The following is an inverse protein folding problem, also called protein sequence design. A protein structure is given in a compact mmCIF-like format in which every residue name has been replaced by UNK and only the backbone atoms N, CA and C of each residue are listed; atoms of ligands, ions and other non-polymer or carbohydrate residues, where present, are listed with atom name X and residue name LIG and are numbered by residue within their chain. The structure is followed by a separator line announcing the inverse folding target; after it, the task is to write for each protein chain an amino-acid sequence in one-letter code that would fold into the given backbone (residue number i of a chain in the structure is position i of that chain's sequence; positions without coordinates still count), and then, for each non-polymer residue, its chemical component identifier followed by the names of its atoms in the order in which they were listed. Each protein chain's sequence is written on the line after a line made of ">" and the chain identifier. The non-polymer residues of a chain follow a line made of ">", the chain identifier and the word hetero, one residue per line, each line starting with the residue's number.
data_IF_095229788261
#
_entry.id   IF_095229788261
#
_cell.length_a   1.000
_cell.length_b   1.000
_cell.length_c   1.000
_cell.angle_alpha   90.00
_cell.angle_beta   90.00
_cell.angle_gamma   90.00
#
_symmetry.space_group_name_H-M   'P 1'
#
loop_
_entity.id
_entity.type
_entity.pdbx_description
1 polymer ?
#
# COMPACT_ATOMS: atom_id res chain seq x y z
N UNK A 1 32.13 -36.07 -8.01
CA UNK A 1 31.95 -35.67 -9.40
C UNK A 1 31.22 -35.81 -10.21
N UNK A 2 30.40 -35.09 -10.46
CA UNK A 2 29.00 -34.67 -11.55
C UNK A 2 29.41 -34.77 -12.93
N UNK A 3 29.76 -36.12 -13.40
CA UNK A 3 30.03 -36.09 -14.80
C UNK A 3 28.36 -35.47 -15.76
N UNK A 4 28.07 -34.36 -16.33
CA UNK A 4 26.75 -34.16 -16.65
C UNK A 4 26.34 -32.85 -16.30
N UNK A 5 26.29 -31.93 -17.01
CA UNK A 5 26.00 -30.96 -16.64
C UNK A 5 24.05 -30.40 -15.87
N UNK A 6 24.32 -30.46 -14.71
CA UNK A 6 23.25 -30.70 -14.03
C UNK A 6 22.87 -29.50 -13.92
N UNK A 7 21.58 -29.29 -14.92
CA UNK A 7 20.67 -27.74 -14.64
C UNK A 7 20.01 -28.00 -13.02
N UNK A 8 20.24 -26.99 -12.16
CA UNK A 8 19.60 -26.42 -11.22
C UNK A 8 18.82 -25.20 -11.79
N UNK A 9 16.73 -25.98 -11.60
CA UNK A 9 16.14 -24.66 -11.93
C UNK A 9 15.47 -23.97 -10.47
N UNK A 10 16.42 -23.05 -10.39
CA UNK A 10 15.99 -21.81 -9.12
C UNK A 10 14.40 -21.31 -9.52
N UNK A 11 13.48 -21.40 -8.67
CA UNK A 11 12.78 -20.17 -8.79
C UNK A 11 12.68 -18.92 -8.00
N UNK A 12 13.03 -17.96 -8.54
CA UNK A 12 13.88 -16.44 -7.96
C UNK A 12 12.99 -15.69 -8.75
N UNK A 13 12.31 -14.91 -8.33
CA UNK A 13 11.85 -13.25 -9.24
C UNK A 13 13.12 -12.52 -9.19
N UNK A 14 13.58 -12.45 -10.50
CA UNK A 14 14.92 -11.49 -11.17
C UNK A 14 14.56 -10.45 -10.33
N UNK A 15 16.36 -9.97 -9.73
CA UNK A 15 16.05 -8.44 -9.16
C UNK A 15 16.04 -7.48 -10.35
N UNK A 16 15.80 -7.59 -11.36
CA UNK A 16 15.25 -6.82 -12.30
C UNK A 16 13.97 -6.18 -12.60
N UNK A 17 13.80 -4.70 -13.27
CA UNK A 17 12.82 -4.31 -13.54
C UNK A 17 11.42 -5.12 -14.01
N UNK A 18 10.57 -5.04 -13.32
CA UNK A 18 9.17 -5.77 -13.95
C UNK A 18 8.85 -5.94 -15.37
N UNK A 19 8.86 -6.72 -15.68
CA UNK A 19 7.84 -6.78 -17.36
C UNK A 19 7.01 -6.57 -17.46
N UNK A 20 5.81 -7.01 -16.44
CA UNK A 20 4.70 -7.15 -16.23
C UNK A 20 4.11 -6.29 -16.66
N UNK A 21 2.56 -6.41 -17.23
CA UNK A 21 1.77 -5.65 -17.55
C UNK A 21 0.83 -5.55 -16.40
N UNK A 22 -0.16 -4.62 -16.58
CA UNK A 22 -1.61 -4.27 -15.68
C UNK A 22 -2.81 -5.56 -16.65
N UNK A 23 -3.12 -6.65 -16.12
CA UNK A 23 -4.66 -6.80 -16.53
C UNK A 23 -5.99 -6.37 -15.75
N UNK A 24 -7.06 -6.19 -16.09
CA UNK A 24 -7.93 -6.23 -15.02
C UNK A 24 -8.58 -7.43 -14.53
N UNK A 25 -8.62 -7.04 -13.38
CA UNK A 25 -8.99 -8.13 -12.29
C UNK A 25 -10.71 -7.95 -11.88
N UNK A 26 -11.32 -8.99 -11.37
CA UNK A 26 -12.48 -8.88 -10.51
C UNK A 26 -13.05 -7.33 -9.77
N UNK A 27 -14.52 -6.99 -10.65
CA UNK A 27 -14.65 -5.77 -9.54
C UNK A 27 -14.67 -6.07 -8.37
N UNK A 28 -14.73 -4.93 -7.38
CA UNK A 28 -15.20 -4.39 -6.10
C UNK A 28 -16.99 -4.94 -6.13
N UNK A 29 -17.57 -5.27 -4.91
CA UNK A 29 -18.69 -5.50 -4.99
C UNK A 29 -19.77 -3.73 -4.64
N UNK A 30 -18.70 -3.18 -3.23
CA UNK A 30 -19.00 -2.09 -3.32
C UNK A 30 -18.29 -0.94 -4.08
N UNK A 31 -18.89 -0.45 -4.52
CA UNK A 31 -18.85 1.08 -5.34
C UNK A 31 -18.15 2.28 -4.11
N UNK A 32 -17.71 3.58 -5.16
CA UNK A 32 -17.13 4.64 -3.70
C UNK A 32 -16.18 4.24 -2.85
N UNK A 33 -15.64 3.05 -2.92
CA UNK A 33 -14.22 3.35 -2.08
C UNK A 33 -13.17 4.00 -1.75
N UNK A 34 -13.21 5.17 -2.69
CA UNK A 34 -11.62 6.33 -2.13
C UNK A 34 -12.41 7.70 -1.95
N UNK A 35 -11.33 8.15 -1.26
CA UNK A 35 -9.87 8.08 -0.84
C UNK A 35 -9.84 6.94 -0.12
N UNK A 36 -8.43 6.32 0.42
CA UNK A 36 -7.71 5.59 0.95
C UNK A 36 -8.43 4.64 1.95
N UNK A 37 -8.88 3.44 1.44
CA UNK A 37 -8.91 2.44 2.75
C UNK A 37 -7.98 1.73 3.41
N UNK A 38 -8.27 0.78 4.45
CA UNK A 38 -6.89 0.01 4.52
C UNK A 38 -7.17 -1.21 3.68
N UNK A 39 -5.83 -1.14 3.11
CA UNK A 39 -5.43 -2.59 2.48
C UNK A 39 -4.35 -3.30 2.49
N UNK A 40 -4.59 -4.69 2.80
CA UNK A 40 -3.50 -6.05 2.67
C UNK A 40 -3.24 -6.88 1.89
N UNK A 41 -2.48 -7.26 2.07
CA UNK A 41 -2.07 -8.20 1.26
C UNK A 41 -1.00 -8.59 0.27
N UNK A 42 -0.46 -9.72 -0.17
CA UNK A 42 0.99 -10.18 -0.22
C UNK A 42 0.73 -10.24 -2.02
N UNK A 43 -0.01 -10.35 -2.89
CA UNK A 43 0.08 -10.60 -4.15
C UNK A 43 -1.16 -10.01 -4.75
N UNK A 44 -1.73 -10.50 -6.23
CA UNK A 44 -2.63 -10.32 -6.77
C UNK A 44 -3.75 -11.39 -6.70
N UNK A 45 -3.51 -12.31 -6.02
CA UNK A 45 -4.60 -13.47 -5.56
C UNK A 45 -4.77 -13.41 -4.07
N UNK A 46 -4.52 -12.43 -3.31
CA UNK A 46 -4.67 -12.32 -2.05
C UNK A 46 -4.84 -10.90 -1.64
N UNK A 47 -5.71 -9.99 -2.17
CA UNK A 47 -6.04 -9.00 -1.29
C UNK A 47 -7.30 -8.50 -0.38
N UNK A 48 -7.40 -7.46 0.33
CA UNK A 48 -7.96 -7.05 1.32
C UNK A 48 -8.33 -5.74 1.00
N UNK A 49 -9.81 -5.43 1.38
CA UNK A 49 -9.95 -4.17 1.27
C UNK A 49 -10.66 -3.20 2.63
N UNK A 50 -10.52 -2.55 3.21
CA UNK A 50 -11.86 -2.23 4.40
C UNK A 50 -11.90 -0.89 4.57
N UNK A 51 -13.21 -0.01 5.06
CA UNK A 51 -13.78 1.27 4.73
C UNK A 51 -13.79 1.34 3.33
N UNK A 52 -13.87 3.07 3.32
CA UNK A 52 -13.31 3.89 2.39
C UNK A 52 -14.91 4.85 2.52
N UNK A 53 -15.11 5.95 1.71
CA UNK A 53 -15.62 7.06 1.06
C UNK A 53 -17.10 6.39 0.93
N UNK A 54 -18.11 6.36 1.54
CA UNK A 54 -19.05 7.84 2.35
C UNK A 54 -18.57 7.44 3.83
N UNK A 55 -17.54 6.87 4.50
CA UNK A 55 -17.02 6.50 5.77
C UNK A 55 -17.65 5.00 5.99
N UNK A 56 -17.35 3.61 5.06
CA UNK A 56 -18.12 2.65 5.22
C UNK A 56 -17.08 1.86 6.08
N UNK A 57 -17.53 0.90 6.43
CA UNK A 57 -17.10 -0.39 7.60
C UNK A 57 -16.92 -1.55 6.26
N UNK A 58 -17.47 -1.72 5.54
CA UNK A 58 -17.38 -3.26 4.17
C UNK A 58 -16.11 -3.72 4.22
N UNK A 59 -15.98 -4.74 4.52
CA UNK A 59 -14.34 -5.30 4.19
C UNK A 59 -15.08 -6.36 3.11
N UNK A 60 -13.78 -6.29 2.03
CA UNK A 60 -13.96 -7.34 0.81
C UNK A 60 -12.28 -7.81 0.45
N UNK A 61 -12.40 -9.64 0.53
CA UNK A 61 -11.37 -9.98 0.36
C UNK A 61 -11.37 -10.39 -1.51
N UNK A 62 -9.86 -10.72 -1.88
CA UNK A 62 -9.92 -10.69 -3.37
C UNK A 62 -8.96 -12.41 -3.30
N UNK A 63 -9.54 -13.30 -4.13
CA UNK A 63 -8.75 -14.28 -3.88
C UNK A 63 -7.98 -14.73 -5.51
N UNK A 64 -7.77 -13.76 -6.40
CA UNK A 64 -7.50 -13.59 -7.67
C UNK A 64 -8.09 -13.80 -8.99
N UNK A 65 -9.78 -13.40 -8.51
CA UNK A 65 -10.92 -13.56 -9.97
C UNK A 65 -12.10 -13.06 -8.93
N UNK A 66 -12.29 -12.90 -7.57
CA UNK A 66 -13.40 -12.20 -7.21
C UNK A 66 -12.73 -11.56 -6.27
N UNK A 67 -13.96 -10.44 -5.59
CA UNK A 67 -13.72 -10.04 -4.67
C UNK A 67 -15.13 -10.25 -3.62
N UNK A 68 -15.30 -11.04 -2.53
CA UNK A 68 -16.40 -11.31 -1.97
C UNK A 68 -15.86 -10.94 -0.64
N UNK A 69 -17.54 -10.34 0.12
CA UNK A 69 -17.64 -9.18 1.34
C UNK A 69 -16.97 -10.13 2.36
N UNK A 70 -16.78 -9.95 3.57
CA UNK A 70 -16.29 -11.06 5.01
C UNK A 70 -16.96 -9.63 5.99
N UNK A 71 -16.72 -9.79 7.26
CA UNK A 71 -17.14 -9.63 8.53
C UNK A 71 -16.38 -7.47 8.35
N UNK A 72 -17.17 -6.37 8.50
CA UNK A 72 -17.01 -5.80 8.47
C UNK A 72 -16.20 -5.00 9.95
N UNK A 73 -15.50 -3.70 9.31
CA UNK A 73 -14.88 -2.61 10.65
C UNK A 73 -16.20 -2.50 11.68
N UNK A 74 -15.59 -2.66 13.06
CA UNK A 74 -16.48 -1.89 13.62
C UNK A 74 -17.45 -0.50 13.71
N UNK A 75 -16.10 0.83 12.85
CA UNK A 75 -16.76 1.68 12.75
C UNK A 75 -16.43 2.03 11.54
N UNK A 76 -17.35 2.57 10.47
CA UNK A 76 -17.22 2.97 9.60
C UNK A 76 -16.17 4.16 9.10
N UNK A 77 -15.09 3.96 8.36
CA UNK A 77 -14.58 5.14 8.44
C UNK A 77 -14.01 5.34 6.89
N UNK A 78 -13.22 6.48 6.21
CA UNK A 78 -12.54 6.89 5.42
C UNK A 78 -11.18 7.22 5.35
N UNK A 79 -10.48 7.43 4.50
CA UNK A 79 -9.10 7.74 4.91
C UNK A 79 -8.23 6.84 5.70
N UNK A 80 -8.55 6.04 5.63
CA UNK A 80 -8.15 5.21 6.82
C UNK A 80 -6.73 4.17 6.21
N UNK A 81 -5.54 3.82 6.82
CA UNK A 81 -3.97 3.10 6.67
C UNK A 81 -4.42 1.90 7.04
N UNK A 82 -4.27 0.93 6.34
CA UNK A 82 -3.81 -0.64 6.54
C UNK A 82 -2.58 -1.50 6.00
N UNK A 83 -2.83 -2.69 6.49
CA UNK A 83 -1.38 -3.01 6.14
C UNK A 83 -1.70 -4.86 6.90
N UNK A 84 -0.56 -5.73 6.27
CA UNK A 84 -1.10 -7.02 6.94
C UNK A 84 -1.53 -8.15 5.70
N UNK A 85 -2.02 -9.37 5.54
CA UNK A 85 -2.42 -10.44 5.11
C UNK A 85 -3.78 -10.91 5.86
N UNK A 86 -4.67 -11.43 4.59
CA UNK A 86 -5.98 -11.64 4.71
C UNK A 86 -5.99 -12.30 6.06
N UNK A 87 -5.40 -13.14 6.93
CA UNK A 87 -5.67 -13.81 8.09
C UNK A 87 -4.95 -12.98 9.04
N UNK A 88 -4.44 -11.72 9.22
CA UNK A 88 -4.10 -11.05 10.12
C UNK A 88 -3.67 -9.60 9.47
N UNK A 89 -4.84 -8.57 9.51
CA UNK A 89 -4.31 -7.51 9.42
C UNK A 89 -4.51 -6.27 10.16
N UNK A 90 -4.20 -4.91 9.83
CA UNK A 90 -4.36 -3.90 10.80
C UNK A 90 -5.05 -2.75 9.75
N UNK A 91 -5.76 -1.71 10.63
CA UNK A 91 -6.44 -1.24 10.11
C UNK A 91 -6.27 0.67 11.22
N UNK A 92 -6.00 1.40 10.68
CA UNK A 92 -5.82 2.36 11.60
C UNK A 92 -5.89 3.82 11.27
N UNK A 93 -6.06 4.87 12.08
CA UNK A 93 -6.89 6.25 11.80
C UNK A 93 -7.99 6.37 10.67
N UNK A 94 -7.99 7.51 10.56
CA UNK A 94 -8.83 7.55 8.91
C UNK A 94 -9.69 9.18 9.88
N UNK A 95 -10.97 9.30 9.16
CA UNK A 95 -12.09 9.90 9.21
C UNK A 95 -13.67 8.80 9.45
N UNK A 96 -13.87 9.36 10.80
CA UNK A 96 -15.55 9.03 10.78
C UNK A 96 -16.98 10.24 10.58
N UNK A 97 -18.01 9.91 10.74
CA UNK A 97 -18.74 10.74 10.42
C UNK A 97 -18.69 11.93 11.60
N UNK A 98 -19.23 13.19 11.39
CA UNK A 98 -18.85 14.12 9.93
C UNK A 98 -17.78 14.62 9.61
N UNK A 99 -16.36 13.85 9.57
CA UNK A 99 -15.46 14.28 9.03
C UNK A 99 -14.67 14.83 10.23
N UNK A 100 -14.49 13.80 11.05
CA UNK A 100 -13.37 13.81 12.10
C UNK A 100 -12.54 13.28 12.31
N UNK A 101 -11.30 13.45 12.69
CA UNK A 101 -9.77 12.78 12.30
C UNK A 101 -10.26 11.73 13.33
N UNK A 102 -10.01 10.16 13.27
CA UNK A 102 -9.67 9.35 14.69
C UNK A 102 -8.44 8.59 14.29
N UNK A 103 -8.02 7.84 15.96
CA UNK A 103 -7.36 7.35 16.48
C UNK A 103 -7.42 6.40 16.36
N UNK A 104 -8.77 5.04 16.02
CA UNK A 104 -9.12 4.05 16.45
C UNK A 104 -8.56 3.15 15.83
N UNK A 105 -7.82 2.01 16.08
CA UNK A 105 -7.17 1.31 15.50
C UNK A 105 -8.35 -0.65 15.99
N UNK A 106 -8.00 -1.30 14.92
CA UNK A 106 -8.68 -2.37 14.60
C UNK A 106 -7.93 -3.50 13.93
N UNK A 107 -7.78 -5.17 14.53
CA UNK A 107 -6.68 -6.12 14.36
C UNK A 107 -8.02 -6.84 13.49
N UNK A 108 -7.70 -7.43 12.54
CA UNK A 108 -8.22 -9.03 11.72
C UNK A 108 -7.42 -9.91 12.23
N UNK A 109 -8.55 -10.96 12.57
CA UNK A 109 -7.57 -12.26 12.95
C UNK A 109 -7.88 -13.44 11.61
N UNK A 110 -8.59 -13.00 10.43
CA UNK A 110 -8.13 -13.70 9.64
C UNK A 110 -10.37 -13.88 9.38
N UNK A 111 -10.89 -13.53 10.55
CA UNK A 111 -12.80 -13.64 10.59
C UNK A 111 -13.34 -12.49 10.87
N UNK A 112 -13.05 -12.15 12.46
CA UNK A 112 -13.24 -10.68 12.22
C UNK A 112 -12.42 -9.49 12.71
N UNK A 113 -12.57 -8.19 12.49
CA UNK A 113 -12.37 -6.68 13.06
C UNK A 113 -12.36 -7.03 14.96
N UNK A 114 -11.35 -6.68 15.59
CA UNK A 114 -11.48 -6.72 16.78
C UNK A 114 -10.77 -4.89 17.04
N UNK A 115 -11.20 -4.08 18.03
CA UNK A 115 -10.60 -2.98 17.81
C UNK A 115 -9.86 -3.19 19.12
N UNK A 116 -8.51 -2.44 19.59
CA UNK A 116 -7.08 -2.78 20.23
C UNK A 116 -6.82 -0.96 20.27
N UNK A 117 -5.73 -0.84 21.10
CA UNK A 117 -4.96 0.24 21.42
C UNK A 117 -4.90 0.73 20.16
N UNK A 118 -5.41 2.50 20.53
CA UNK A 118 -5.63 3.35 19.51
C UNK A 118 -3.92 4.09 19.52
N UNK A 119 -3.79 4.96 18.25
CA UNK A 119 -2.84 5.45 17.56
C UNK A 119 -2.86 7.08 18.66
N UNK A 120 -1.31 7.56 19.17
CA UNK A 120 -1.46 8.67 19.93
C UNK A 120 -1.85 9.90 19.39
N UNK A 121 -1.93 9.98 18.02
CA UNK A 121 -2.36 11.26 17.41
C UNK A 121 -3.61 10.26 16.46
N UNK A 122 -4.87 11.38 16.43
CA UNK A 122 -5.87 11.50 15.56
C UNK A 122 -5.16 11.51 14.40
N UNK A 123 -5.34 10.95 13.09
CA UNK A 123 -4.87 11.51 11.56
C UNK A 123 -5.17 11.04 10.32
N UNK A 124 -5.69 11.27 9.54
CA UNK A 124 -6.16 10.57 8.18
C UNK A 124 -5.01 10.79 7.05
N UNK A 125 -5.30 10.17 6.00
CA UNK A 125 -4.50 10.16 4.77
C UNK A 125 -2.93 9.78 5.21
N UNK A 126 -3.11 8.96 6.01
CA UNK A 126 -1.61 8.46 6.16
C UNK A 126 -1.19 7.09 5.62
N UNK A 127 0.26 6.45 5.48
CA UNK A 127 0.25 5.65 4.88
C UNK A 127 1.08 4.42 6.07
N UNK A 128 0.82 3.06 5.95
CA UNK A 128 1.49 1.89 7.22
C UNK A 128 2.04 1.37 6.23
N UNK A 129 2.86 0.69 7.21
CA UNK A 129 3.35 -0.54 6.37
C UNK A 129 3.75 -1.79 7.65
N UNK A 130 4.07 -2.62 7.08
CA UNK A 130 3.69 -3.87 7.98
C UNK A 130 3.67 -5.16 7.43
N UNK A 131 3.50 -6.63 8.27
CA UNK A 131 2.99 -7.72 7.60
C UNK A 131 2.27 -8.87 8.44
N UNK A 132 1.98 -8.18 9.40
CA UNK A 132 1.21 -8.67 10.25
C UNK A 132 0.06 -7.51 11.62
N UNK A 133 -0.55 -8.29 12.32
CA UNK A 133 -0.71 -7.68 13.08
C UNK A 133 -0.12 -7.05 14.48
N UNK A 134 0.95 -7.59 14.56
CA UNK A 134 2.15 -7.70 15.45
C UNK A 134 3.22 -6.76 15.48
N UNK A 135 3.23 -6.26 14.31
CA UNK A 135 4.45 -5.44 13.77
C UNK A 135 4.31 -4.56 12.51
N UNK A 136 3.76 -3.63 12.71
CA UNK A 136 3.68 -2.35 11.88
C UNK A 136 4.09 -0.74 12.23
N UNK A 137 3.66 0.01 11.21
CA UNK A 137 4.64 1.43 10.91
C UNK A 137 3.80 2.13 10.51
N UNK A 138 2.67 3.35 11.26
CA UNK A 138 1.94 4.12 10.65
C UNK A 138 2.68 5.64 10.57
N UNK A 139 3.12 6.27 9.37
CA UNK A 139 3.69 7.57 9.34
C UNK A 139 2.56 8.58 8.29
N UNK A 140 2.87 9.64 8.51
CA UNK A 140 2.52 10.67 7.86
C UNK A 140 1.27 11.31 8.19
N UNK A 141 0.53 11.51 7.52
CA UNK A 141 -0.64 12.04 7.22
C UNK A 141 -1.43 13.19 7.69
N UNK A 142 -3.17 13.93 7.81
CA UNK A 142 -3.40 14.72 8.11
C UNK A 142 -4.49 15.48 9.61
N UNK A 143 -4.07 15.72 10.28
CA UNK A 143 -4.52 16.65 11.26
C UNK A 143 -5.43 17.70 11.30
N UNK A 144 -5.13 18.85 11.22
CA UNK A 144 -5.76 19.94 10.79
C UNK A 144 -4.51 20.72 9.63
N UNK A 145 -3.34 20.30 9.69
CA UNK A 145 -2.18 20.43 9.04
C UNK A 145 -1.77 19.09 8.66
N UNK A 146 -0.77 18.70 7.54
CA UNK A 146 0.34 17.64 7.25
C UNK A 146 1.07 17.45 8.28
N UNK A 147 1.35 16.25 8.69
CA UNK A 147 2.50 16.29 9.88
C UNK A 147 3.24 14.83 9.51
N UNK A 148 4.35 14.83 10.31
CA UNK A 148 5.30 14.01 9.96
C UNK A 148 5.26 13.00 10.62
N UNK A 149 4.46 12.88 11.63
CA UNK A 149 4.61 11.73 12.83
C UNK A 149 4.76 9.98 12.93
N UNK A 150 5.53 9.37 13.22
CA UNK A 150 5.25 8.13 12.94
C UNK A 150 5.06 7.44 14.25
N UNK A 151 4.35 6.25 13.89
CA UNK A 151 3.98 5.58 14.99
C UNK A 151 4.53 3.90 14.54
N UNK A 152 5.17 3.40 15.97
CA UNK A 152 5.18 1.93 15.72
C UNK A 152 4.20 1.00 16.56
N UNK A 153 3.85 -0.18 15.65
CA UNK A 153 3.19 -0.87 16.34
C UNK A 153 3.42 -2.23 16.86
N UNK A 154 3.74 -2.67 17.81
CA UNK A 154 4.54 -3.64 19.00
C UNK A 154 3.32 -5.23 19.31
N UNK A 155 1.92 -5.21 18.76
CA UNK A 155 0.84 -6.13 18.94
C UNK A 155 -0.25 -5.58 20.06
N UNK A 156 0.23 -4.44 21.27
CA UNK A 156 -0.12 -3.82 22.21
C UNK A 156 -0.25 -2.59 21.83
N UNK A 157 0.16 -1.86 21.30
CA UNK A 157 0.48 -0.42 21.74
C UNK A 157 1.23 0.34 20.75
N UNK A 158 0.85 1.46 20.53
CA UNK A 158 1.88 2.61 19.49
C UNK A 158 2.50 3.42 20.45
N UNK A 159 3.91 3.09 19.64
CA UNK A 159 4.96 3.99 20.12
C UNK A 159 5.21 5.10 19.29
N UNK A 160 5.54 6.30 19.71
CA UNK A 160 6.01 7.54 18.86
C UNK A 160 7.41 6.99 18.39
N UNK A 161 8.17 7.21 17.32
CA UNK A 161 9.38 7.01 16.99
C UNK A 161 10.23 8.39 15.97
N UNK A 162 10.94 7.75 15.38
CA UNK A 162 11.73 9.00 14.69
C UNK A 162 10.68 9.87 13.77
N UNK A 163 10.12 10.72 13.12
CA UNK A 163 9.36 11.54 12.00
C UNK A 163 10.06 11.44 10.64
N UNK A 164 8.88 11.42 9.66
CA UNK A 164 9.36 11.88 8.35
C UNK A 164 10.00 13.12 8.37
N UNK A 165 11.22 13.31 7.67
CA UNK A 165 12.09 14.90 7.25
C UNK A 165 10.71 15.72 6.86
N UNK A 166 10.38 15.29 6.27
CA UNK A 166 9.34 16.43 5.62
C UNK A 166 7.62 16.21 6.12
N UNK A 167 6.92 16.66 6.68
CA UNK A 167 5.57 16.60 7.15
C UNK A 167 4.63 16.66 5.55
N UNK A 168 3.94 15.40 5.83
CA UNK A 168 3.03 14.81 4.21
C UNK A 168 1.93 13.92 4.84
N UNK A 169 0.87 14.00 4.10
CA UNK A 169 -0.23 13.40 3.89
C UNK A 169 -0.35 12.87 2.39
N UNK A 170 -1.54 11.48 2.12
CA UNK A 170 -1.81 11.13 0.62
C UNK A 170 -0.33 10.37 0.37
N UNK A 171 0.27 9.44 1.26
CA UNK A 171 1.16 9.34 0.85
C UNK A 171 1.37 7.47 0.39
N UNK A 172 1.73 6.77 -0.63
CA UNK A 172 2.25 5.92 -0.93
C UNK A 172 3.13 5.35 0.36
N UNK A 173 2.90 4.00 0.85
CA UNK A 173 3.59 3.06 1.83
C UNK A 173 3.70 1.73 1.36
N UNK A 174 5.17 1.20 1.59
CA UNK A 174 5.47 -0.07 1.49
C UNK A 174 6.58 -0.53 2.25
N UNK A 175 6.16 -1.83 2.57
CA UNK A 175 7.80 -2.48 3.05
C UNK A 175 6.87 -3.03 4.31
N UNK A 176 7.98 -3.16 5.47
CA UNK A 176 8.07 -3.84 6.74
C UNK A 176 8.12 -2.55 8.22
N UNK A 177 7.56 -3.24 8.96
CA UNK A 177 7.81 -1.94 10.46
C UNK A 177 9.44 -1.32 10.22
N UNK A 178 10.37 -2.40 10.31
CA UNK A 178 12.11 -2.46 10.55
C UNK A 178 12.72 -1.82 9.22
N UNK A 179 11.81 -1.97 8.21
CA UNK A 179 12.31 -1.25 6.45
C UNK A 179 11.00 -1.07 5.42
N UNK A 180 10.77 0.18 5.70
CA UNK A 180 10.33 0.49 4.99
C UNK A 180 10.45 2.04 4.05
N UNK A 181 9.18 2.10 3.04
CA UNK A 181 9.76 3.38 1.79
C UNK A 181 8.35 3.93 1.97
N UNK A 182 8.30 5.23 2.14
CA UNK A 182 7.10 6.86 2.29
C UNK A 182 7.70 7.26 0.72
N UNK A 183 6.64 6.97 -0.15
CA UNK A 183 6.53 7.24 -1.74
C UNK A 183 5.53 8.97 -1.55
N UNK A 184 6.21 9.88 -2.37
CA UNK A 184 5.65 11.25 -2.43
C UNK A 184 4.48 11.80 -1.42
N UNK A 185 3.57 12.08 -1.87
CA UNK A 185 1.89 12.68 -0.78
C UNK A 185 2.09 14.93 -1.02
N UNK A 186 1.33 14.82 -0.33
CA UNK A 186 1.01 16.48 -0.44
C UNK A 186 1.53 16.96 0.80
N UNK A 187 1.56 18.48 1.10
CA UNK A 187 2.00 19.39 -0.22
C UNK A 187 2.64 19.47 -1.20
N UNK A 188 2.82 20.08 -2.12
CA UNK A 188 3.75 20.02 -3.12
C UNK A 188 5.31 20.40 -2.45
N UNK A 189 6.53 19.54 -3.13
CA UNK A 189 6.32 18.99 -4.11
C UNK A 189 5.99 17.54 -4.10
N UNK A 190 5.31 16.55 -4.94
CA UNK A 190 4.93 15.91 -4.77
C UNK A 190 5.65 14.57 -5.14
N UNK A 191 6.92 14.68 -5.31
CA UNK A 191 7.81 13.69 -5.38
C UNK A 191 8.65 13.29 -4.26
N UNK A 192 8.92 13.84 -2.98
CA UNK A 192 9.43 13.11 -2.21
C UNK A 192 9.28 11.01 -2.01
N UNK A 193 10.88 11.02 -1.61
CA UNK A 193 10.47 9.44 -0.99
C UNK A 193 11.54 9.21 0.18
N UNK A 194 11.31 9.02 1.01
CA UNK A 194 12.47 8.51 2.47
C UNK A 194 11.75 7.03 2.26
N UNK A 195 13.36 6.30 2.90
CA UNK A 195 13.16 5.28 3.48
C UNK A 195 13.90 5.18 4.81
N UNK A 196 13.04 3.91 5.80
CA UNK A 196 13.38 3.97 6.78
C UNK A 196 14.04 2.65 6.81
N UNK A 197 14.97 2.86 8.02
CA UNK A 197 16.03 1.53 8.49
C UNK A 197 15.50 0.73 9.88
N UNK A 198 14.59 1.06 10.40
CA UNK A 198 13.85 0.53 11.57
C UNK A 198 14.52 1.98 12.98
N UNK A 199 15.11 3.00 13.02
CA UNK A 199 15.10 3.92 13.74
C UNK A 199 14.98 5.31 12.96
N UNK A 200 15.25 5.93 12.23
CA UNK A 200 15.02 6.73 11.28
C UNK A 200 14.52 6.97 9.78
N UNK A 201 14.35 8.06 9.14
CA UNK A 201 13.91 8.45 7.86
C UNK A 201 15.24 8.92 7.20
N UNK A 202 15.52 8.56 6.07
CA UNK A 202 16.29 8.54 5.27
C UNK A 202 16.00 9.12 3.61
N UNK A 203 16.16 10.96 3.13
CA UNK A 203 15.67 11.24 1.73
C UNK A 203 16.36 10.14 0.65
N UNK A 204 15.66 9.87 -0.20
CA UNK A 204 16.55 9.09 -1.44
C UNK A 204 15.65 9.88 -2.63
N UNK A 205 16.60 9.05 -3.49
CA UNK A 205 15.78 9.54 -4.85
C UNK A 205 14.21 9.73 -5.35
N UNK A 206 13.88 10.65 -5.71
CA UNK A 206 12.96 10.85 -6.20
C UNK A 206 11.90 10.49 -6.90
N UNK A 207 10.65 10.43 -7.14
CA UNK A 207 9.97 9.71 -8.17
C UNK A 207 9.66 10.78 -9.17
N UNK A 208 10.37 9.85 -10.86
CA UNK A 208 10.12 10.75 -11.78
C UNK A 208 8.90 11.84 -12.25
N UNK A 209 7.86 11.54 -11.60
CA UNK A 209 6.94 12.11 -12.23
C UNK A 209 6.10 12.48 -10.67
N UNK A 210 6.04 13.85 -10.27
CA UNK A 210 5.81 14.28 -9.27
C UNK A 210 3.92 14.48 -8.99
N UNK A 211 3.69 13.51 -8.47
CA UNK A 211 2.05 13.06 -7.86
C UNK A 211 2.04 12.58 -6.67
N UNK A 212 0.62 12.78 -6.45
CA UNK A 212 -0.03 12.24 -4.67
C UNK A 212 -1.33 11.56 -5.08
N UNK A 213 -1.50 10.77 -4.04
CA UNK A 213 -2.94 10.11 -4.33
C UNK A 213 -3.09 9.12 -5.23
N UNK A 214 -1.64 8.48 -5.26
CA UNK A 214 -1.30 7.22 -6.25
C UNK A 214 -1.48 5.76 -4.99
N UNK A 215 -1.66 4.80 -5.46
CA UNK A 215 -1.57 3.58 -4.69
C UNK A 215 0.00 2.70 -4.93
N UNK A 216 0.35 2.15 -4.38
CA UNK A 216 1.49 1.14 -3.75
C UNK A 216 1.94 0.14 -3.64
N UNK A 217 2.73 -0.69 -3.70
CA UNK A 217 2.64 -1.95 -3.10
C UNK A 217 2.82 -1.97 -1.36
N UNK A 218 2.05 -2.67 -1.05
CA UNK A 218 2.23 -1.87 0.48
C UNK A 218 3.21 -3.38 1.11
N UNK A 219 3.45 -4.46 0.51
CA UNK A 219 4.08 -5.39 0.98
C UNK A 219 5.69 -5.68 0.12
N UNK A 220 6.84 -5.69 1.41
CA UNK A 220 8.14 -5.80 1.07
C UNK A 220 9.13 -5.07 1.99
N UNK A 221 9.55 -4.41 1.15
CA UNK A 221 11.12 -3.73 2.32
C UNK A 221 11.29 -2.11 1.25
N UNK A 222 11.90 -1.79 1.87
CA UNK A 222 12.46 -0.28 1.34
C UNK A 222 13.16 -0.56 0.25
N UNK A 223 13.64 -1.49 -0.38
CA UNK A 223 14.22 -1.88 -1.34
C UNK A 223 13.67 -2.20 -2.89
N UNK A 224 12.33 -2.49 -2.71
CA UNK A 224 11.06 -2.83 -3.79
C UNK A 224 9.89 -1.97 -3.37
N UNK A 225 9.68 -1.00 -4.44
CA UNK A 225 8.28 -0.88 -4.63
C UNK A 225 7.70 -0.62 -6.04
N UNK A 226 6.23 -0.73 -5.67
CA UNK A 226 5.32 -0.28 -6.96
C UNK A 226 5.09 1.72 -6.51
N UNK A 227 4.86 2.38 -7.25
CA UNK A 227 4.23 3.45 -6.76
C UNK A 227 3.07 3.60 -8.45
N UNK A 228 1.83 3.67 -8.34
CA UNK A 228 0.97 3.95 -9.77
C UNK A 228 -0.21 4.72 -9.62
N UNK A 229 -0.59 5.27 -10.50
CA UNK A 229 -1.90 6.08 -10.82
C UNK A 229 -1.36 7.62 -9.90
N UNK A 230 -2.17 8.14 -9.47
CA UNK A 230 -2.31 9.80 -8.77
C UNK A 230 -2.45 10.58 -9.49
N UNK A 231 -2.29 11.73 -9.01
CA UNK A 231 -2.67 13.72 -9.33
C UNK A 231 -2.05 14.54 -8.83
N UNK A 232 -1.88 15.69 -9.53
CA UNK A 232 -2.16 16.52 -10.41
C UNK A 232 -1.07 16.42 -12.25
N UNK A 233 -1.55 17.17 -12.78
CA UNK A 233 -2.60 18.00 -13.01
C UNK A 233 -4.00 17.12 -13.03
N UNK A 234 -3.98 15.77 -13.68
CA UNK A 234 -5.24 15.33 -13.88
C UNK A 234 -4.64 13.49 -13.50
N UNK A 235 -5.48 12.76 -13.06
CA UNK A 235 -5.48 11.86 -12.57
C UNK A 235 -4.21 10.72 -13.67
N UNK A 236 -3.46 10.16 -13.60
CA UNK A 236 -2.59 9.72 -14.33
C UNK A 236 -2.52 7.98 -14.05
N UNK A 237 -2.04 7.61 -15.21
CA UNK A 237 -1.80 5.98 -15.21
C UNK A 237 -0.43 5.69 -14.93
N UNK A 238 0.38 6.17 -15.12
CA UNK A 238 1.97 6.13 -14.47
C UNK A 238 2.22 4.85 -13.53
N UNK A 239 2.99 4.17 -13.69
CA UNK A 239 3.30 3.43 -12.75
C UNK A 239 5.37 3.02 -13.00
N UNK A 240 5.57 3.87 -11.66
CA UNK A 240 6.93 3.48 -11.52
C UNK A 240 7.53 2.35 -10.42
N UNK A 241 8.55 1.92 -10.58
CA UNK A 241 9.05 0.52 -10.21
C UNK A 241 10.49 1.42 -9.37
N UNK A 242 11.17 0.97 -7.84
CA UNK A 242 11.65 1.40 -6.78
C UNK A 242 12.37 0.37 -6.87
N UNK A 243 13.61 0.36 -7.26
CA UNK A 243 14.86 -0.79 -7.27
C UNK A 243 15.95 -0.61 -5.80
N UNK A 244 15.94 -0.11 -5.01
CA UNK A 244 16.52 0.09 -3.57
C UNK A 244 17.56 1.46 -4.15
N UNK A 245 17.33 2.08 -5.09
CA UNK A 245 18.57 2.95 -5.56
C UNK A 245 17.81 4.27 -7.19
N UNK A 246 17.09 3.63 -7.47
CA UNK A 246 16.46 4.28 -8.91
C UNK A 246 14.94 4.06 -8.76
N UNK A 247 13.93 4.77 -9.53
CA UNK A 247 12.75 4.81 -10.04
C UNK A 247 12.98 4.69 -11.36
N UNK A 248 12.26 3.94 -12.33
CA UNK A 248 11.76 3.39 -13.64
C UNK A 248 10.80 2.99 -13.88
N UNK A 249 10.04 3.98 -14.83
CA UNK A 249 8.85 3.61 -15.03
C UNK A 249 8.55 2.30 -15.90
N UNK A 250 7.55 1.76 -16.01
CA UNK A 250 7.15 -0.06 -16.55
C UNK A 250 5.70 0.50 -16.80
N UNK A 251 5.50 -0.88 -16.72
CA UNK A 251 3.96 -0.85 -17.57
C UNK A 251 2.51 0.47 -16.96
N UNK A 252 2.15 0.60 -17.56
CA UNK A 252 1.17 1.51 -17.01
C UNK A 252 -0.33 0.78 -16.71
N UNK A 253 -1.33 1.39 -15.96
CA UNK A 253 -2.50 1.17 -15.70
C UNK A 253 -3.47 1.22 -16.74
N UNK A 254 -4.61 0.25 -17.06
CA UNK A 254 -4.98 0.54 -18.29
C UNK A 254 -5.91 2.23 -18.33
N UNK A 255 -5.90 2.54 -17.15
CA UNK A 255 -6.67 3.58 -16.95
C UNK A 255 -6.10 4.68 -15.68
N UNK A 256 -6.08 6.31 -16.12
CA UNK A 256 -5.01 7.13 -15.22
C UNK A 256 -6.23 7.21 -14.25
N UNK A 257 -5.97 7.11 -13.08
CA UNK A 257 -6.76 7.46 -11.61
C UNK A 257 -5.79 7.64 -10.33
N UNK A 258 -6.85 8.29 -9.89
CA UNK A 258 -6.21 8.88 -8.11
C UNK A 258 -7.07 8.55 -7.14
N UNK A 259 -6.54 8.70 -5.93
CA UNK A 259 -7.41 8.21 -5.04
C UNK A 259 -7.72 6.48 -5.14
N UNK A 260 -6.89 6.13 -5.28
CA UNK A 260 -6.32 4.44 -5.79
C UNK A 260 -5.84 3.87 -4.50
N UNK A 261 -6.37 2.66 -3.98
CA UNK A 261 -5.02 1.96 -3.38
C UNK A 261 -4.62 0.65 -4.02
N UNK A 262 -3.43 0.60 -2.92
CA UNK A 262 -2.72 -0.62 -3.74
C UNK A 262 -2.35 -2.11 -2.81
N UNK A 263 -2.16 -3.25 -3.19
CA UNK A 263 -1.77 -4.30 -1.87
C UNK A 263 -0.58 -5.04 -2.54
N UNK A 264 -0.39 -5.91 -2.44
CA UNK A 264 0.84 -7.00 -2.27
C UNK A 264 2.29 -6.42 -2.82
N UNK A 265 3.25 -6.74 -3.53
CA UNK A 265 4.68 -6.79 -3.53
C UNK A 265 4.90 -6.24 -5.06
N UNK A 266 6.02 -5.76 -5.00
CA UNK A 266 6.83 -4.77 -6.15
C UNK A 266 6.42 -5.55 -7.07
N UNK A 267 6.65 -6.75 -7.48
CA UNK A 267 6.27 -7.97 -8.53
C UNK A 267 5.02 -8.53 -8.56
N UNK A 268 3.91 -8.49 -7.31
CA UNK A 268 2.48 -8.93 -7.93
C UNK A 268 1.97 -8.14 -7.05
N UNK A 269 1.31 -7.09 -7.33
CA UNK A 269 0.06 -5.78 -7.04
C UNK A 269 -0.92 -5.54 -7.78
N UNK A 270 -2.04 -5.14 -6.33
CA UNK A 270 -3.22 -4.70 -7.28
C UNK A 270 -3.15 -3.58 -7.26
N UNK A 271 -3.98 -2.88 -8.18
CA UNK A 271 -4.28 -1.41 -7.95
C UNK A 271 -6.27 -1.13 -7.68
N UNK A 272 -6.67 -0.94 -6.77
CA UNK A 272 -8.23 -1.44 -6.45
C UNK A 272 -8.81 0.10 -6.07
N UNK A 273 -9.72 0.15 -6.64
CA UNK A 273 -10.81 1.63 -6.72
C UNK A 273 -10.48 2.86 -7.44
N UNK A 274 -10.21 3.44 -6.74
CA UNK A 274 -9.91 5.18 -7.53
C UNK A 274 -10.81 5.49 -8.61
N UNK A 275 -10.78 7.15 -9.11
CA UNK A 275 -11.37 7.42 -10.42
C UNK A 275 -10.57 8.75 -10.95
N UNK A 276 -10.95 8.97 -11.79
CA UNK A 276 -11.23 10.39 -12.20
C UNK A 276 -11.84 11.29 -11.13
N UNK A 277 -11.72 12.42 -10.68
CA UNK A 277 -11.95 13.21 -9.55
C UNK A 277 -13.70 12.80 -8.85
N UNK A 278 -14.22 12.54 -9.84
CA UNK A 278 -15.93 11.34 -9.25
C UNK A 278 -16.78 10.55 -10.75
N UNK A 279 -17.30 9.59 -10.56
CA UNK A 279 -16.64 8.82 -9.14
C UNK A 279 -16.11 8.03 -9.00
N UNK A 280 -15.88 7.01 -7.77
CA UNK A 280 -15.33 5.83 -7.66
C UNK A 280 -15.56 5.46 -7.80
N UNK A 281 -14.04 4.04 -8.70
CA UNK A 281 -15.00 3.22 -10.05
C UNK A 281 -14.42 1.51 -8.74
N UNK A 282 -15.21 0.72 -9.31
CA UNK A 282 -14.99 -0.97 -8.75
C UNK A 282 -14.13 -1.19 -9.68
N UNK A 283 -13.20 -0.70 -9.90
CA UNK A 283 -12.05 -1.41 -10.95
C UNK A 283 -10.78 -1.92 -10.21
N UNK A 284 -10.60 -3.37 -10.06
CA UNK A 284 -9.42 -3.92 -10.03
C UNK A 284 -8.25 -3.68 -11.28
N UNK A 285 -7.11 -3.62 -10.34
CA UNK A 285 -5.73 -4.36 -11.85
C UNK A 285 -5.00 -4.92 -11.06
N UNK A 286 -4.57 -6.05 -11.72
CA UNK A 286 -3.20 -6.82 -11.31
C UNK A 286 -2.23 -6.53 -12.35
N UNK A 287 -1.06 -6.74 -11.47
CA UNK A 287 0.55 -6.42 -11.99
C UNK A 287 0.91 -7.56 -11.58
N UNK A 288 1.30 -8.63 -12.52
CA UNK A 288 2.29 -9.94 -12.15
C UNK A 288 3.18 -9.79 -12.73
N UNK A 289 4.48 -10.13 -12.59
CA UNK A 289 5.47 -10.18 -12.97
C UNK A 289 5.71 -11.68 -12.97
N UNK A 290 6.13 -12.11 -14.21
CA UNK A 290 6.34 -13.45 -14.84
C UNK A 290 7.24 -14.31 -13.31
N UNK A 291 7.31 -15.41 -12.66
CA UNK A 291 8.62 -15.81 -12.70
C UNK A 291 9.36 -16.35 -13.67
N UNK A 292 10.78 -15.35 -13.62
CA UNK A 292 12.02 -15.59 -14.43
C UNK A 292 12.45 -16.97 -13.95
N UNK A 293 13.10 -18.12 -14.84
CA UNK A 293 13.99 -19.08 -14.42
C UNK A 293 14.90 -18.67 -14.56
N UNK A 294 15.58 -18.62 -13.30
CA UNK A 294 17.01 -18.26 -13.37
C UNK A 294 17.93 -19.76 -13.65
N UNK A 295 18.64 -19.80 -15.00
CA UNK A 295 19.10 -21.14 -15.41
C UNK A 295 20.80 -20.82 -15.49
N UNK A 296 21.13 -21.66 -13.62
CA UNK A 296 22.59 -21.89 -13.46
C UNK A 296 22.94 -23.30 -14.44
N UNK A 297 23.82 -22.53 -14.95
CA UNK A 297 24.68 -23.52 -15.22
C UNK A 297 26.08 -23.80 -15.02
N UNK A 298 26.03 -24.64 -13.89
CA UNK A 298 27.44 -25.01 -13.62
C UNK A 298 28.27 -25.42 -14.30
N UNK A 299 29.21 -25.37 -14.47
CA UNK A 299 30.32 -25.97 -15.63
C UNK A 299 31.46 -26.56 -14.85
#
# INVERSE_FOLDING_TARGET
>A
FLSGGTTLKGFGKAAGIPTATWASGGSLNQPGRGPVCATAGVSVSSGQIAGGTPNLANTEQYNGTSWTEVNDLNEGRSAVAGTGKLTSALAAGGDSPPGTNVNSTELWDGTNWTETANLNTARRNSAASGDSTTSSLYFGGYTTTYVANTESWDGSSWTEVSDLNSARGYIGGSGSQTSAIAISGEPSPRNYVETWDGSSWTEVNEINTARAQGGSSSFGSKSFALYFGGEPPASTANTEFWNGSSWTEVNDLSTGRSNLDGSGSAASALAVSGGPPTPQTVLTEEFDAPASLSTVTVS
#
